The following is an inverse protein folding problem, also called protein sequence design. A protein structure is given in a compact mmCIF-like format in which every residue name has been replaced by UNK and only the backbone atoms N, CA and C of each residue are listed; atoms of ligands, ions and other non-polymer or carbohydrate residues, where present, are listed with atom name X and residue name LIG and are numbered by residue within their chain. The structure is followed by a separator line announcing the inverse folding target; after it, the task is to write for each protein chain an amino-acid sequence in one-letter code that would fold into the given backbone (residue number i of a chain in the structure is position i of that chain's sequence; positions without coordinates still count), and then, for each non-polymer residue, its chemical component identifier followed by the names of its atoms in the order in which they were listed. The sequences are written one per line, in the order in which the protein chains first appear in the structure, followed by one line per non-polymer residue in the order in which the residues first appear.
data_IF_246221291923
#
_entry.id   IF_246221291923
#
_cell.length_a   1.000
_cell.length_b   1.000
_cell.length_c   1.000
_cell.angle_alpha   90.00
_cell.angle_beta   90.00
_cell.angle_gamma   90.00
#
_symmetry.space_group_name_H-M   'P 1'
#
loop_
_entity.id
_entity.type
_entity.pdbx_description
1 polymer ?
#
# COMPACT_ATOMS: atom_id res chain seq x y z
N UNK A 1 -30.92 15.69 -25.34
CA UNK A 1 -31.47 15.16 -24.67
C UNK A 1 -30.79 13.72 -24.39
N UNK A 2 -29.49 12.93 -24.22
CA UNK A 2 -29.22 11.81 -23.95
C UNK A 2 -28.65 11.89 -22.65
N UNK A 3 -29.00 12.13 -21.64
CA UNK A 3 -28.19 11.75 -20.18
C UNK A 3 -27.94 10.03 -20.23
N UNK A 4 -26.69 10.15 -19.97
CA UNK A 4 -26.58 8.47 -19.74
C UNK A 4 -26.20 8.94 -18.38
N UNK A 5 -27.15 8.47 -17.77
CA UNK A 5 -27.28 8.21 -16.15
C UNK A 5 -26.85 6.76 -16.53
N UNK A 6 -25.15 6.57 -16.55
CA UNK A 6 -24.30 5.87 -15.55
C UNK A 6 -24.20 6.21 -14.25
N UNK A 7 -25.34 5.17 -13.21
CA UNK A 7 -25.54 5.34 -12.02
C UNK A 7 -24.06 4.07 -11.61
N UNK A 8 -22.87 4.84 -11.25
CA UNK A 8 -21.95 4.30 -10.47
C UNK A 8 -21.97 3.49 -9.23
N UNK A 9 -23.37 3.13 -9.09
CA UNK A 9 -24.21 2.31 -8.28
C UNK A 9 -24.17 0.71 -8.52
N UNK A 10 -23.56 0.15 -7.67
CA UNK A 10 -23.44 -1.60 -7.48
C UNK A 10 -23.06 -2.44 -8.90
N UNK A 11 -21.88 -2.61 -8.65
CA UNK A 11 -21.50 -4.05 -9.19
C UNK A 11 -22.45 -5.19 -8.80
N UNK A 12 -22.81 -6.01 -9.84
CA UNK A 12 -23.97 -7.02 -9.23
C UNK A 12 -22.63 -8.38 -8.47
N UNK A 13 -22.65 -8.14 -7.41
CA UNK A 13 -21.69 -8.74 -6.00
C UNK A 13 -22.75 -9.44 -5.90
N UNK A 14 -23.91 -10.56 -6.58
CA UNK A 14 -25.22 -11.38 -6.17
C UNK A 14 -24.43 -13.03 -6.01
N UNK A 15 -23.14 -13.12 -6.95
CA UNK A 15 -22.81 -13.99 -7.21
C UNK A 15 -21.52 -14.52 -6.14
N UNK A 16 -21.09 -13.86 -5.72
CA UNK A 16 -19.35 -13.99 -4.76
C UNK A 16 -19.87 -13.41 -3.05
N UNK A 17 -20.19 -14.76 -2.84
CA UNK A 17 -20.34 -15.16 -1.10
C UNK A 17 -19.14 -15.71 -0.26
N UNK A 18 -18.15 -15.85 -1.21
CA UNK A 18 -16.72 -15.64 -0.55
C UNK A 18 -16.20 -15.02 0.38
N UNK A 19 -15.77 -14.64 1.07
CA UNK A 19 -14.57 -13.81 2.43
C UNK A 19 -14.05 -14.50 3.62
N UNK A 20 -12.91 -14.26 3.53
CA UNK A 20 -12.48 -14.34 4.95
C UNK A 20 -12.01 -12.91 5.25
N UNK A 21 -12.23 -13.08 6.86
CA UNK A 21 -11.36 -11.76 7.85
C UNK A 21 -10.37 -12.49 8.56
N UNK A 22 -9.21 -11.44 7.92
CA UNK A 22 -8.16 -11.52 8.79
C UNK A 22 -7.91 -10.39 9.87
N UNK A 23 -7.97 -10.90 10.98
CA UNK A 23 -8.21 -9.62 12.08
C UNK A 23 -6.27 -9.21 12.18
N UNK A 24 -6.10 -7.95 12.50
CA UNK A 24 -4.80 -7.69 13.11
C UNK A 24 -4.67 -8.38 14.51
N UNK A 25 -3.00 -8.65 13.88
CA UNK A 25 -2.49 -9.56 15.53
C UNK A 25 -2.21 -8.25 16.81
N UNK A 26 -2.72 -7.25 16.53
CA UNK A 26 -2.51 -6.12 17.74
C UNK A 26 -3.55 -5.02 17.30
N UNK A 27 -3.96 -4.20 18.16
CA UNK A 27 -4.75 -2.97 17.72
C UNK A 27 -4.21 -2.08 17.25
N UNK A 28 -5.11 -1.79 15.92
CA UNK A 28 -4.08 -0.62 14.89
C UNK A 28 -3.37 0.61 15.75
N UNK A 29 -2.41 0.91 15.62
CA UNK A 29 -1.77 1.93 16.16
C UNK A 29 -1.39 3.38 14.88
N UNK A 30 -1.10 4.15 15.28
CA UNK A 30 -0.11 5.30 14.28
C UNK A 30 1.08 4.80 14.49
N UNK A 31 1.49 4.24 15.30
CA UNK A 31 3.75 3.41 15.94
C UNK A 31 3.74 2.38 15.05
N UNK A 32 2.56 1.43 14.80
CA UNK A 32 2.67 0.29 14.39
C UNK A 32 2.59 -0.41 13.19
N UNK A 33 3.05 -0.97 12.04
CA UNK A 33 2.39 -1.73 10.76
C UNK A 33 1.34 -2.62 11.63
N UNK A 34 0.54 -2.69 10.97
CA UNK A 34 -0.36 -3.63 11.36
C UNK A 34 -0.16 -5.18 10.42
N UNK A 35 -0.60 -6.29 11.10
CA UNK A 35 0.47 -7.39 11.15
C UNK A 35 -1.10 -8.54 10.76
N UNK A 36 -0.57 -9.32 9.89
CA UNK A 36 -1.56 -10.20 9.65
C UNK A 36 -1.28 -11.76 10.35
N UNK A 37 -1.70 -12.82 10.89
CA UNK A 37 -0.94 -14.08 10.82
C UNK A 37 -0.92 -14.56 9.76
N UNK A 38 0.51 -15.00 8.98
CA UNK A 38 0.45 -16.41 8.45
C UNK A 38 1.52 -17.39 8.45
N UNK A 39 1.35 -18.24 7.14
CA UNK A 39 2.16 -19.17 7.33
C UNK A 39 2.71 -19.57 6.23
N UNK A 40 4.16 -18.68 5.82
CA UNK A 40 4.79 -19.11 4.36
C UNK A 40 5.71 -20.40 3.83
N UNK A 41 5.10 -21.02 2.99
CA UNK A 41 5.89 -22.56 2.94
C UNK A 41 6.21 -23.00 4.08
N UNK A 42 5.58 -23.19 5.06
CA UNK A 42 5.62 -24.00 6.48
C UNK A 42 5.57 -23.27 7.69
N UNK A 43 6.44 -21.81 7.54
CA UNK A 43 6.97 -21.30 8.60
C UNK A 43 6.16 -20.07 8.68
N UNK A 44 5.56 -20.04 10.37
CA UNK A 44 4.65 -19.42 10.60
C UNK A 44 5.33 -17.79 10.61
N UNK A 45 4.52 -16.87 10.17
CA UNK A 45 5.20 -15.24 10.23
C UNK A 45 3.86 -14.27 10.39
N UNK A 46 4.63 -13.18 11.03
CA UNK A 46 3.53 -12.04 11.25
C UNK A 46 4.10 -11.24 10.18
N UNK A 47 2.91 -11.15 9.08
CA UNK A 47 2.83 -10.13 7.83
C UNK A 47 2.53 -8.81 7.81
N UNK A 48 3.12 -7.45 8.14
CA UNK A 48 3.16 -6.25 7.68
C UNK A 48 1.97 -6.08 6.40
N UNK A 49 0.85 -5.63 6.66
CA UNK A 49 -0.11 -4.86 6.00
C UNK A 49 0.32 -3.39 5.44
N UNK A 50 1.07 -3.48 3.79
CA UNK A 50 1.22 -1.90 3.46
C UNK A 50 0.49 -1.99 2.34
N UNK A 51 -0.22 -1.04 2.32
CA UNK A 51 -0.85 -0.82 0.92
C UNK A 51 -0.12 0.07 -0.32
N UNK A 52 1.10 0.77 0.03
CA UNK A 52 1.69 1.95 -0.86
C UNK A 52 2.83 1.16 -1.14
N UNK A 53 2.84 -0.56 -1.55
CA UNK A 53 3.31 -0.96 -2.34
C UNK A 53 3.06 -2.51 -2.54
N UNK A 54 3.32 -3.37 -3.65
CA UNK A 54 2.94 -4.59 -4.13
C UNK A 54 4.01 -5.69 -3.91
N UNK A 55 4.06 -6.71 -3.57
CA UNK A 55 4.79 -7.76 -3.48
C UNK A 55 4.93 -8.17 -2.06
N UNK A 56 5.52 -9.48 -2.25
CA UNK A 56 5.93 -10.28 -0.67
C UNK A 56 7.27 -10.50 -0.72
N UNK A 57 8.27 -9.96 0.84
CA UNK A 57 9.67 -10.12 0.61
C UNK A 57 9.76 -10.89 2.11
N UNK A 58 10.53 -11.68 1.97
CA UNK A 58 10.86 -12.78 3.17
C UNK A 58 12.76 -13.20 3.02
N UNK A 59 13.32 -12.79 4.18
CA UNK A 59 14.66 -12.73 4.55
C UNK A 59 14.90 -14.10 4.19
N UNK A 60 15.59 -14.44 2.95
CA UNK A 60 16.42 -16.32 2.91
C UNK A 60 16.39 -17.15 4.36
N UNK A 61 16.93 -16.60 5.44
CA UNK A 61 17.08 -17.33 6.59
C UNK A 61 16.27 -17.19 7.41
N UNK A 62 14.62 -16.88 6.64
CA UNK A 62 13.52 -17.19 8.32
C UNK A 62 13.11 -18.67 7.15
N UNK A 63 13.12 -18.65 5.54
CA UNK A 63 12.83 -19.81 5.23
C UNK A 63 13.91 -20.97 4.85
N UNK A 64 14.41 -21.44 5.28
CA UNK A 64 15.37 -22.51 5.03
C UNK A 64 15.51 -23.29 4.03
N UNK A 65 14.42 -23.83 4.50
CA UNK A 65 13.76 -25.08 3.42
C UNK A 65 13.33 -24.87 1.93
N UNK A 66 13.58 -23.02 1.38
CA UNK A 66 12.98 -22.67 -0.17
C UNK A 66 14.45 -23.27 -0.67
N UNK A 67 14.26 -24.06 -1.61
CA UNK A 67 15.09 -24.22 -3.30
C UNK A 67 15.42 -22.97 -3.82
N UNK A 68 16.24 -22.15 -3.46
CA UNK A 68 16.42 -21.18 -4.32
C UNK A 68 17.36 -21.18 -5.68
N UNK A 69 17.44 -22.71 -5.84
CA UNK A 69 17.72 -22.74 -7.23
C UNK A 69 16.41 -22.67 -8.16
N UNK A 70 15.12 -22.77 -8.18
CA UNK A 70 14.13 -22.92 -8.62
C UNK A 70 13.51 -21.67 -9.22
N UNK A 71 14.03 -20.29 -7.89
CA UNK A 71 14.21 -19.25 -8.12
C UNK A 71 14.57 -18.10 -9.47
N UNK A 72 14.00 -17.01 -9.80
CA UNK A 72 14.24 -15.85 -11.03
C UNK A 72 15.30 -14.87 -9.70
N UNK A 73 16.43 -14.45 -10.81
CA UNK A 73 17.06 -13.30 -10.26
C UNK A 73 15.99 -11.88 -9.78
N UNK A 74 16.11 -11.36 -8.55
CA UNK A 74 15.21 -10.57 -8.81
C UNK A 74 15.63 -9.18 -7.77
N UNK A 75 15.25 -8.20 -8.24
CA UNK A 75 15.98 -6.84 -7.05
C UNK A 75 14.39 -6.28 -6.45
N UNK A 76 14.43 -5.35 -5.36
CA UNK A 76 13.55 -4.64 -5.24
C UNK A 76 14.14 -3.00 -3.97
N UNK A 77 13.65 -1.94 -4.76
CA UNK A 77 14.23 -1.16 -4.07
C UNK A 77 13.07 -0.09 -3.72
N UNK A 78 13.09 -0.04 -1.93
CA UNK A 78 12.27 0.95 -1.60
C UNK A 78 12.83 2.48 -0.92
N UNK A 79 12.21 3.01 -1.84
CA UNK A 79 12.89 4.82 -2.01
C UNK A 79 12.43 5.41 -0.74
N UNK A 80 10.92 5.18 -0.50
CA UNK A 80 10.48 5.61 0.94
C UNK A 80 11.48 5.40 2.56
N UNK A 81 12.13 4.25 2.18
CA UNK A 81 13.58 3.70 3.37
C UNK A 81 15.13 3.69 2.94
N UNK A 82 15.24 3.97 1.23
CA UNK A 82 16.25 4.08 0.62
C UNK A 82 17.00 2.43 1.10
N UNK A 83 15.76 1.89 0.89
CA UNK A 83 16.71 0.25 0.90
C UNK A 83 16.09 -0.85 -0.29
N UNK A 84 17.70 -1.20 -0.44
CA UNK A 84 17.93 -2.01 -1.61
C UNK A 84 17.69 -3.62 -1.26
N UNK A 85 16.62 -4.49 -1.79
CA UNK A 85 16.64 -5.79 -1.49
C UNK A 85 17.32 -6.83 -2.43
N UNK A 86 17.64 -8.27 -2.69
CA UNK A 86 18.31 -8.71 -4.06
C UNK A 86 18.50 -10.21 -3.39
N UNK A 87 17.61 -10.86 -4.39
CA UNK A 87 17.32 -12.11 -4.28
C UNK A 87 16.79 -13.13 -5.18
N UNK A 88 15.77 -13.70 -5.18
CA UNK A 88 15.25 -14.75 -5.74
C UNK A 88 13.55 -14.36 -5.63
N UNK A 89 12.71 -14.45 -7.06
CA UNK A 89 11.55 -14.75 -6.73
C UNK A 89 11.03 -15.83 -6.94
N UNK A 90 10.50 -16.78 -5.94
CA UNK A 90 9.99 -18.40 -5.67
C UNK A 90 8.38 -18.17 -5.47
N UNK A 91 8.05 -18.94 -6.03
CA UNK A 91 6.44 -19.15 -6.10
C UNK A 91 6.70 -19.84 -4.70
N UNK A 92 5.57 -19.21 -3.75
CA UNK A 92 5.55 -20.24 -2.65
C UNK A 92 3.78 -19.61 -2.33
N UNK A 93 3.82 -20.93 -1.26
CA UNK A 93 1.88 -20.70 -1.05
C UNK A 93 2.49 -20.36 1.16
N UNK A 94 1.01 -19.26 0.21
CA UNK A 94 0.81 -18.65 2.11
C UNK A 94 -0.21 -18.46 2.20
N UNK A 95 -0.68 -18.81 3.78
CA UNK A 95 -1.77 -19.37 4.23
C UNK A 95 -1.77 -18.20 5.42
N UNK A 96 -3.44 -17.61 5.13
CA UNK A 96 -3.49 -16.36 5.94
C UNK A 96 -4.65 -17.16 7.06
N UNK A 97 -4.37 -16.84 8.06
CA UNK A 97 -5.17 -17.29 9.41
C UNK A 97 -6.59 -16.69 9.55
N UNK A 98 -7.47 -16.50 9.83
CA UNK A 98 -8.59 -15.89 10.36
C UNK A 98 -9.31 -15.97 11.49
N UNK A 99 -10.17 -15.88 12.24
CA UNK A 99 -11.12 -15.84 13.35
C UNK A 99 -11.28 -17.12 13.19
N UNK A 100 -11.98 -17.97 14.54
CA UNK A 100 -12.25 -19.07 14.47
C UNK A 100 -11.35 -20.33 13.89
N UNK A 101 -10.02 -20.41 13.26
CA UNK A 101 -9.73 -21.36 12.16
C UNK A 101 -9.57 -21.25 10.93
N UNK A 102 -10.78 -20.32 10.80
CA UNK A 102 -10.90 -20.15 9.38
C UNK A 102 -9.25 -20.02 8.87
N UNK A 103 -9.39 -19.79 7.19
CA UNK A 103 -7.65 -19.67 6.61
C UNK A 103 -8.28 -19.60 5.23
N UNK A 104 -7.33 -19.50 4.45
CA UNK A 104 -7.14 -18.73 2.82
C UNK A 104 -6.12 -18.92 2.35
N UNK A 105 -5.70 -19.60 1.59
CA UNK A 105 -4.30 -19.65 1.31
C UNK A 105 -4.27 -19.21 -0.85
N UNK A 106 -2.84 -19.13 -1.04
CA UNK A 106 -2.32 -18.51 -2.00
C UNK A 106 -1.56 -18.53 -2.54
N UNK A 107 -0.58 -18.89 -4.04
CA UNK A 107 0.16 -19.03 -4.46
C UNK A 107 0.84 -17.78 -5.12
N UNK A 108 1.98 -16.79 -4.93
CA UNK A 108 2.42 -16.09 -4.92
C UNK A 108 3.96 -15.76 -5.07
N UNK A 109 4.69 -15.34 -6.51
CA UNK A 109 5.91 -14.63 -6.44
C UNK A 109 6.19 -14.30 -5.31
N UNK A 110 7.42 -14.68 -4.45
CA UNK A 110 7.64 -14.18 -3.01
C UNK A 110 9.55 -13.50 -3.30
N UNK A 111 9.83 -12.45 -2.64
CA UNK A 111 10.90 -12.49 -3.39
C UNK A 111 12.05 -12.65 -1.90
N UNK A 112 12.53 -14.08 -1.69
CA UNK A 112 13.62 -14.59 -1.02
C UNK A 112 15.03 -13.41 -1.22
N UNK A 113 14.86 -13.14 0.26
CA UNK A 113 16.11 -11.64 0.11
C UNK A 113 17.05 -12.68 0.67
N UNK A 114 18.26 -12.43 -0.23
CA UNK A 114 19.71 -13.04 -0.29
C UNK A 114 20.61 -11.69 0.52
N UNK A 115 20.34 -10.63 0.19
CA UNK A 115 21.03 -9.49 0.74
C UNK A 115 20.03 -8.46 0.44
N UNK A 116 20.16 -7.44 1.60
CA UNK A 116 19.78 -6.21 1.57
C UNK A 116 20.48 -5.31 2.27
N UNK A 117 20.69 -3.54 1.70
CA UNK A 117 21.44 -2.74 1.73
C UNK A 117 20.41 -1.41 2.20
N UNK A 118 21.27 -0.77 3.01
CA UNK A 118 20.87 0.93 2.56
C UNK A 118 21.78 1.35 1.48
N UNK A 119 21.12 1.82 0.96
CA UNK A 119 21.29 2.13 -0.80
C UNK A 119 20.81 3.52 -0.90
N UNK A 120 21.03 4.35 -0.15
CA UNK A 120 20.36 6.30 -0.27
C UNK A 120 20.51 6.50 -2.53
N UNK A 121 21.61 6.13 -2.38
CA UNK A 121 22.10 6.56 -3.98
C UNK A 121 21.26 5.68 -5.18
N UNK A 122 20.70 4.33 -4.64
CA UNK A 122 19.92 4.11 -5.87
C UNK A 122 19.33 5.07 -6.33
N UNK A 123 19.06 4.39 -8.15
CA UNK A 123 18.63 5.14 -9.21
C UNK A 123 17.96 3.96 -10.11
N UNK A 124 16.33 3.52 -9.84
CA UNK A 124 16.19 2.64 -10.83
C UNK A 124 15.93 2.88 -12.39
N UNK A 125 16.11 4.08 -12.90
CA UNK A 125 16.46 4.48 -14.10
C UNK A 125 17.92 4.41 -14.79
N UNK A 126 18.61 4.24 -13.82
CA UNK A 126 20.25 4.08 -14.12
C UNK A 126 20.98 2.85 -13.48
N UNK A 127 20.73 2.29 -12.30
CA UNK A 127 21.40 1.11 -11.54
C UNK A 127 20.33 0.07 -12.09
N UNK A 128 21.26 -0.92 -12.11
CA UNK A 128 20.74 -2.79 -12.06
C UNK A 128 20.78 -3.18 -10.81
N UNK A 129 20.74 -4.43 -10.89
CA UNK A 129 20.66 -5.42 -9.92
C UNK A 129 21.62 -5.24 -8.41
N UNK A 130 22.33 -4.26 -8.59
CA UNK A 130 23.28 -3.93 -7.68
C UNK A 130 23.19 -2.66 -7.04
N UNK A 131 23.15 -2.51 -5.82
CA UNK A 131 23.50 -0.96 -4.75
C UNK A 131 24.60 -0.13 -5.07
N UNK A 132 24.99 1.02 -6.18
CA UNK A 132 25.83 1.57 -6.54
C UNK A 132 26.65 1.80 -5.37
N UNK A 133 27.49 2.55 -5.07
CA UNK A 133 28.95 3.07 -4.40
C UNK A 133 28.10 4.50 -4.28
N UNK A 134 28.37 5.11 -3.19
CA UNK A 134 28.09 6.90 -3.32
C UNK A 134 28.94 7.76 -3.72
N UNK A 135 28.41 8.52 -4.22
CA UNK A 135 29.35 9.59 -4.96
C UNK A 135 30.73 10.37 -4.44
N UNK A 136 31.23 9.61 -3.35
CA UNK A 136 32.08 9.66 -2.84
C UNK A 136 33.17 8.15 -2.84
N UNK A 137 32.59 6.99 -3.19
CA UNK A 137 33.58 5.88 -2.91
C UNK A 137 32.32 5.30 -1.71
N UNK A 138 31.54 5.61 -1.35
CA UNK A 138 31.35 4.98 0.19
C UNK A 138 30.37 3.81 -0.22
N UNK A 139 30.67 3.16 0.56
CA UNK A 139 30.14 1.70 0.28
C UNK A 139 28.70 1.53 0.95
N UNK A 140 28.03 0.73 0.44
CA UNK A 140 26.20 0.25 0.72
C UNK A 140 26.69 -0.62 2.09
N UNK A 141 25.44 -0.04 3.16
CA UNK A 141 25.24 -0.70 4.53
C UNK A 141 24.66 -1.80 4.33
N UNK A 142 25.39 -3.10 4.38
CA UNK A 142 24.39 -4.18 4.80
C UNK A 142 23.39 -4.02 6.15
N UNK A 143 22.42 -4.88 5.46
CA UNK A 143 21.34 -4.99 6.91
C UNK A 143 21.11 -6.95 6.86
N UNK A 144 20.75 -6.83 7.99
CA UNK A 144 20.41 -8.06 8.50
C UNK A 144 19.06 -9.10 7.86
N UNK A 145 19.26 -10.00 6.54
CA UNK A 145 17.97 -10.41 6.37
C UNK A 145 16.81 -11.56 7.14
N UNK A 146 17.61 -11.81 8.45
CA UNK A 146 16.81 -12.87 9.30
C UNK A 146 15.94 -12.19 9.96
N UNK A 147 14.93 -10.56 9.61
CA UNK A 147 14.04 -9.91 10.33
C UNK A 147 13.21 -9.14 8.85
N UNK A 148 13.66 -9.53 7.69
CA UNK A 148 12.96 -9.03 6.36
C UNK A 148 11.42 -9.79 6.24
N UNK A 149 10.79 -9.67 6.62
CA UNK A 149 9.15 -9.64 6.16
C UNK A 149 8.11 -8.42 5.95
N UNK A 150 8.09 -8.54 4.50
CA UNK A 150 7.36 -7.30 4.21
C UNK A 150 5.97 -8.12 3.04
N UNK A 151 5.15 -7.61 3.14
CA UNK A 151 3.74 -7.89 2.43
C UNK A 151 2.86 -6.04 2.43
N UNK A 152 3.36 -6.31 0.73
CA UNK A 152 2.52 -5.23 -0.06
C UNK A 152 1.41 -5.58 -0.91
N UNK A 153 -0.11 -5.31 -0.68
CA UNK A 153 -1.25 -5.17 -1.19
C UNK A 153 -1.38 -4.41 -1.80
N UNK A 154 -1.01 -3.49 -2.21
CA UNK A 154 -1.54 -1.91 -3.00
C UNK A 154 -1.38 -2.47 -4.29
N UNK A 155 -1.96 -1.63 -5.15
CA UNK A 155 -1.70 -1.38 -6.70
C UNK A 155 -1.37 0.08 -7.29
N UNK A 156 -1.00 0.18 -8.49
CA UNK A 156 -1.08 1.51 -9.18
C UNK A 156 0.55 2.18 -9.11
N UNK A 157 1.70 1.30 -8.43
CA UNK A 157 3.17 1.41 -8.48
C UNK A 157 4.33 1.09 -9.40
N UNK A 158 3.62 0.20 -10.47
CA UNK A 158 4.42 0.07 -11.69
C UNK A 158 4.66 0.69 -13.36
N UNK A 159 4.16 1.74 -13.01
CA UNK A 159 4.73 2.89 -13.81
C UNK A 159 6.13 3.12 -13.33
N UNK A 160 7.20 3.98 -14.96
CA UNK A 160 8.37 4.22 -14.49
C UNK A 160 7.98 5.36 -13.78
N UNK A 161 9.17 5.75 -12.77
CA UNK A 161 9.34 6.52 -11.75
C UNK A 161 8.82 6.20 -11.03
N UNK A 162 7.63 5.13 -10.48
CA UNK A 162 7.28 5.02 -8.94
C UNK A 162 8.19 3.57 -8.42
N UNK A 163 9.18 3.30 -8.99
CA UNK A 163 9.83 2.88 -8.56
C UNK A 163 10.03 0.93 -7.89
N UNK A 164 8.28 0.56 -8.64
CA UNK A 164 8.02 -0.81 -7.90
C UNK A 164 7.56 -1.65 -9.47
N UNK A 165 8.42 -1.59 -10.65
CA UNK A 165 8.02 -2.14 -11.95
C UNK A 165 7.83 -3.56 -11.71
N UNK A 166 7.58 -4.42 -10.65
CA UNK A 166 7.40 -5.32 -10.55
C UNK A 166 5.71 -5.89 -9.39
N UNK A 167 5.53 -4.30 -9.34
CA UNK A 167 4.34 -4.11 -7.89
C UNK A 167 3.15 -4.76 -8.87
N UNK A 168 2.90 -5.69 -9.64
CA UNK A 168 1.88 -6.30 -10.26
C UNK A 168 1.22 -7.19 -9.36
N UNK A 169 -0.55 -7.32 -9.79
CA UNK A 169 -1.23 -7.68 -9.62
C UNK A 169 -1.07 -9.57 -9.24
N UNK A 170 -0.50 -10.37 -9.82
CA UNK A 170 0.26 -11.29 -9.59
C UNK A 170 1.43 -11.80 -7.81
N UNK A 171 1.37 -10.49 -7.80
CA UNK A 171 2.23 -10.34 -6.59
C UNK A 171 1.56 -9.76 -5.45
N UNK A 172 0.28 -9.47 -5.82
CA UNK A 172 -0.49 -9.09 -4.21
C UNK A 172 -1.02 -10.53 -3.48
N UNK A 173 -1.20 -10.91 -2.85
CA UNK A 173 -1.39 -12.08 -1.90
C UNK A 173 -2.71 -11.69 -1.77
N UNK A 174 -3.69 -11.30 -1.61
CA UNK A 174 -5.35 -10.88 -1.07
C UNK A 174 -5.67 -11.34 -2.50
N UNK A 175 -5.38 -10.69 -3.98
CA UNK A 175 -5.84 -10.98 -5.25
C UNK A 175 -5.82 -12.67 -5.60
N UNK A 176 -4.91 -13.47 -4.97
CA UNK A 176 -4.56 -14.61 -5.82
C UNK A 176 -4.91 -15.45 -4.61
N UNK A 177 -5.93 -15.62 -3.77
CA UNK A 177 -6.76 -16.48 -3.09
C UNK A 177 -7.33 -17.73 -3.63
N UNK A 178 -6.52 -18.85 -3.64
CA UNK A 178 -7.29 -20.03 -4.31
C UNK A 178 -8.03 -21.28 -2.96
N UNK A 179 -7.85 -20.90 -1.95
CA UNK A 179 -8.69 -21.85 -1.13
C UNK A 179 -8.78 -21.42 -0.12
N UNK A 180 -10.26 -21.27 0.92
CA UNK A 180 -10.65 -20.84 1.50
C UNK A 180 -11.09 -21.84 2.47
N UNK A 181 -10.02 -22.03 4.04
CA UNK A 181 -11.19 -23.67 4.88
C UNK A 181 -10.25 -24.84 4.53
N UNK A 182 -9.55 -25.15 3.34
CA UNK A 182 -9.15 -26.13 2.25
C UNK A 182 -9.82 -26.47 1.21
N UNK A 183 -10.76 -25.86 1.21
CA UNK A 183 -12.05 -26.13 -0.63
C UNK A 183 -11.08 -25.04 -1.57
N UNK A 184 -11.17 -25.68 -2.03
CA UNK A 184 -10.16 -24.38 -3.69
C UNK A 184 -11.67 -23.90 -4.13
N UNK A 185 -11.59 -22.58 -4.30
CA UNK A 185 -12.50 -21.63 -4.13
C UNK A 185 -12.91 -21.52 -6.05
N UNK A 186 -14.45 -21.82 -5.98
CA UNK A 186 -14.83 -21.95 -7.32
C UNK A 186 -15.01 -20.93 -7.70
N UNK A 187 -14.88 -21.08 -8.96
CA UNK A 187 -14.77 -19.87 -10.33
C UNK A 187 -15.72 -19.08 -10.05
N UNK A 188 -16.08 -17.67 -10.20
CA UNK A 188 -16.72 -16.62 -9.68
C UNK A 188 -17.76 -16.40 -8.08
N UNK A 189 -16.71 -17.29 -7.76
CA UNK A 189 -17.78 -17.40 -6.04
C UNK A 189 -16.96 -16.75 -5.21
N UNK A 190 -15.54 -15.82 -5.47
CA UNK A 190 -14.67 -14.84 -4.82
C UNK A 190 -14.35 -13.84 -5.75
N UNK A 191 -14.55 -12.62 -5.39
CA UNK A 191 -14.73 -11.59 -5.67
C UNK A 191 -13.06 -10.99 -5.67
N UNK A 192 -12.24 -11.17 -6.20
CA UNK A 192 -10.84 -10.44 -6.04
C UNK A 192 -10.83 -8.99 -5.55
N UNK A 193 -10.62 -8.90 -4.89
CA UNK A 193 -10.40 -7.35 -3.77
C UNK A 193 -10.22 -7.55 -2.55
N UNK A 194 -10.70 -6.39 -1.34
CA UNK A 194 -10.29 -6.54 -0.42
C UNK A 194 -10.93 -5.03 0.58
N UNK A 195 -11.68 -5.78 1.77
CA UNK A 195 -11.36 -4.20 2.59
C UNK A 195 -11.06 -4.40 3.65
N UNK A 196 -10.39 -3.08 3.99
CA UNK A 196 -9.02 -2.74 4.94
C UNK A 196 -9.24 -1.86 5.88
N UNK A 197 -9.64 -2.06 7.11
CA UNK A 197 -10.07 -0.90 8.06
C UNK A 197 -9.39 -1.19 9.37
N UNK A 198 -9.24 -0.22 10.43
CA UNK A 198 -8.59 -0.55 11.54
C UNK A 198 -8.51 -1.79 12.78
N UNK A 199 -9.61 -2.90 12.20
CA UNK A 199 -9.24 -3.77 12.78
C UNK A 199 -9.45 -5.10 12.45
N UNK A 200 -8.67 -5.05 10.73
CA UNK A 200 -8.41 -6.18 10.12
C UNK A 200 -8.65 -5.78 8.20
N UNK A 201 -9.01 -6.97 7.88
CA UNK A 201 -8.71 -6.93 6.52
C UNK A 201 -9.79 -8.52 6.21
N UNK A 202 -11.15 -7.99 5.24
CA UNK A 202 -11.79 -8.75 4.45
C UNK A 202 -11.13 -8.97 3.48
N UNK A 203 -10.55 -10.24 3.18
CA UNK A 203 -10.21 -10.81 1.68
C UNK A 203 -11.57 -11.32 1.08
N UNK A 204 -11.77 -11.01 -0.55
CA UNK A 204 -12.66 -11.34 -1.05
C UNK A 204 -14.18 -10.40 -1.00
N UNK A 205 -14.15 -9.61 -2.20
CA UNK A 205 -15.31 -9.07 -2.09
C UNK A 205 -16.48 -9.49 -2.14
N UNK A 206 -17.90 -9.08 -0.99
CA UNK A 206 -19.04 -9.53 -0.83
C UNK A 206 -20.03 -8.56 -0.67
N UNK A 207 -21.43 -8.57 -0.93
CA UNK A 207 -22.63 -7.61 -0.71
C UNK A 207 -22.65 -7.31 0.87
N UNK A 208 -21.90 -7.95 1.59
CA UNK A 208 -22.03 -7.85 3.07
C UNK A 208 -20.96 -6.74 3.80
N UNK A 209 -19.62 -7.20 2.95
CA UNK A 209 -18.49 -6.09 3.48
C UNK A 209 -18.15 -5.02 2.62
N UNK A 210 -19.03 -4.64 1.60
CA UNK A 210 -18.67 -3.16 0.78
C UNK A 210 -20.51 -2.67 1.03
N UNK A 211 -21.01 -2.95 2.17
CA UNK A 211 -21.89 -1.98 2.56
C UNK A 211 -21.65 -1.03 3.00
N UNK A 212 -22.42 0.27 2.16
CA UNK A 212 -21.82 1.75 2.99
C UNK A 212 -20.63 2.24 2.03
N UNK A 213 -20.20 1.54 1.24
CA UNK A 213 -18.60 1.98 0.32
C UNK A 213 -19.01 2.62 -0.47
N UNK A 214 -18.42 3.94 -0.45
CA UNK A 214 -18.66 4.69 -2.02
C UNK A 214 -17.51 4.55 -2.63
N UNK A 215 -17.95 4.02 -4.07
CA UNK A 215 -17.00 3.97 -4.72
C UNK A 215 -16.83 4.92 -5.89
N UNK A 216 -15.47 4.72 -6.06
CA UNK A 216 -14.61 5.92 -7.80
C UNK A 216 -14.03 4.95 -8.62
N UNK A 217 -14.29 5.20 -9.69
CA UNK A 217 -13.60 4.49 -11.05
C UNK A 217 -11.82 4.91 -10.77
N UNK A 218 -11.24 3.42 -10.71
CA UNK A 218 -9.71 3.37 -11.20
C UNK A 218 -9.38 3.73 -12.89
N UNK A 219 -8.34 4.46 -13.27
CA UNK A 219 -7.58 4.24 -14.16
C UNK A 219 -6.94 2.63 -14.87
N UNK A 220 -7.09 1.99 -15.96
CA UNK A 220 -5.95 1.20 -16.22
C UNK A 220 -5.03 1.34 -16.25
N UNK A 221 -4.33 0.45 -15.51
CA UNK A 221 -2.95 0.26 -15.03
C UNK A 221 -1.98 0.12 -16.07
N UNK A 222 -0.55 -0.16 -16.07
CA UNK A 222 0.45 0.11 -17.19
C UNK A 222 0.41 -1.38 -17.85
N UNK A 223 0.13 -2.37 -17.27
CA UNK A 223 -0.42 -3.90 -17.65
C UNK A 223 -1.40 -4.55 -17.74
N UNK A 224 -2.55 -3.27 -17.68
CA UNK A 224 -3.54 -3.75 -17.82
C UNK A 224 -4.39 -4.45 -18.75
N UNK A 225 -3.99 -4.29 -19.93
CA UNK A 225 -3.81 -5.40 -21.09
C UNK A 225 -3.39 -6.45 -20.78
N UNK A 226 -2.79 -6.96 -20.10
CA UNK A 226 -2.07 -8.37 -19.93
C UNK A 226 -2.75 -9.18 -18.65
N UNK A 227 -3.20 -7.87 -17.68
CA UNK A 227 -3.49 -8.33 -15.92
C UNK A 227 -4.70 -7.57 -15.77
N UNK A 228 -5.88 -7.85 -16.21
CA UNK A 228 -7.56 -6.44 -16.01
C UNK A 228 -7.35 -6.38 -14.85
N UNK A 229 -6.53 -7.26 -13.66
CA UNK A 229 -6.66 -6.26 -12.08
C UNK A 229 -5.42 -4.91 -12.23
N UNK A 230 -4.74 -4.91 -13.05
CA UNK A 230 -3.52 -3.93 -12.74
C UNK A 230 -4.32 -2.29 -13.36
N UNK A 231 -4.39 -1.81 -11.59
CA UNK A 231 -4.80 -0.50 -11.83
C UNK A 231 -4.07 0.77 -11.64
N UNK A 232 -4.62 1.89 -12.01
CA UNK A 232 -3.83 3.26 -11.58
C UNK A 232 -4.06 3.77 -10.49
N UNK A 233 -3.31 4.57 -9.92
CA UNK A 233 -3.74 4.99 -8.64
C UNK A 233 -4.75 5.52 -8.39
N UNK A 234 -6.05 6.07 -7.43
CA UNK A 234 -6.97 6.97 -7.46
C UNK A 234 -6.53 7.97 -7.35
N UNK A 235 -7.69 8.97 -8.52
CA UNK A 235 -7.53 10.18 -8.88
C UNK A 235 -7.71 10.90 -7.20
N UNK A 236 -7.14 12.23 -6.51
CA UNK A 236 -7.46 12.92 -5.14
C UNK A 236 -7.43 14.49 -6.42
N UNK A 237 -8.27 15.08 -5.10
CA UNK A 237 -7.84 17.07 -5.45
C UNK A 237 -7.31 17.08 -3.79
N UNK A 238 -5.68 18.11 -3.48
CA UNK A 238 -5.89 18.19 -2.33
C UNK A 238 -5.44 19.61 -2.43
N UNK A 239 -5.93 20.21 -1.26
CA UNK A 239 -5.08 21.62 -1.09
C UNK A 239 -3.93 22.07 0.18
N UNK A 240 -3.19 23.01 -0.06
CA UNK A 240 -2.23 23.25 1.22
C UNK A 240 -2.38 24.63 1.02
N UNK A 241 -3.19 25.08 2.60
CA UNK A 241 -3.36 26.60 3.06
C UNK A 241 -4.25 27.27 1.75
N UNK A 242 -4.91 26.33 1.56
CA UNK A 242 -6.57 26.91 0.16
C UNK A 242 -5.91 26.77 -1.21
N UNK A 243 -4.50 25.91 -1.09
CA UNK A 243 -4.47 26.26 -2.63
C UNK A 243 -4.36 24.63 -3.22
N UNK A 244 -5.64 24.71 -4.24
CA UNK A 244 -5.85 23.09 -4.99
C UNK A 244 -5.06 22.70 -5.57
N UNK A 245 -4.87 20.99 -5.53
CA UNK A 245 -3.75 20.53 -6.54
C UNK A 245 -4.35 19.25 -6.97
N UNK A 246 -4.49 18.82 -7.85
CA UNK A 246 -4.92 17.24 -8.35
C UNK A 246 -4.05 16.76 -9.15
N UNK A 247 -4.25 15.44 -8.81
CA UNK A 247 -3.09 14.06 -9.41
C UNK A 247 -3.20 13.04 -8.27
N UNK A 248 -2.45 11.76 -8.32
CA UNK A 248 -2.86 10.83 -7.65
C UNK A 248 -2.89 10.52 -6.16
N UNK A 249 -3.26 9.20 -5.33
CA UNK A 249 -3.11 9.54 -3.86
C UNK A 249 -2.59 7.96 -3.62
N UNK A 250 -1.96 7.73 -2.58
CA UNK A 250 -2.19 6.64 -1.95
C UNK A 250 -2.57 6.23 -0.52
N UNK A 251 -3.24 5.81 -0.56
CA UNK A 251 -3.83 5.11 1.35
C UNK A 251 -3.18 4.13 1.80
N UNK A 252 -1.83 4.70 2.48
CA UNK A 252 -0.50 3.67 2.60
C UNK A 252 -0.66 3.38 4.21
N UNK A 253 -1.08 1.85 4.54
CA UNK A 253 -1.19 1.25 5.82
C UNK A 253 0.56 1.07 6.10
N UNK A 254 1.41 1.37 5.15
CA UNK A 254 3.04 1.27 5.43
C UNK A 254 3.42 2.05 6.49
N UNK A 255 3.24 3.20 6.47
CA UNK A 255 3.86 4.22 6.83
C UNK A 255 2.89 5.25 7.35
N UNK A 256 3.65 5.97 9.26
CA UNK A 256 3.20 6.38 10.07
C UNK A 256 2.76 8.03 9.46
N UNK A 257 3.55 8.61 8.16
CA UNK A 257 3.40 10.33 7.91
C UNK A 257 3.41 10.26 6.48
N UNK A 258 2.96 10.81 6.13
CA UNK A 258 2.62 11.86 4.87
C UNK A 258 3.11 11.43 3.95
N UNK A 259 3.48 11.65 2.64
CA UNK A 259 4.25 12.19 1.67
C UNK A 259 3.56 13.57 0.70
N UNK A 260 3.82 14.71 0.03
CA UNK A 260 3.12 15.53 -0.42
C UNK A 260 3.77 16.24 -1.31
N UNK A 261 3.69 15.86 -2.43
CA UNK A 261 4.35 16.36 -4.01
C UNK A 261 3.52 17.33 -4.79
N UNK A 262 3.47 18.96 -5.06
CA UNK A 262 2.92 19.77 -5.63
C UNK A 262 3.92 19.56 -7.08
N UNK A 263 3.11 20.38 -8.10
CA UNK A 263 3.57 20.88 -9.31
C UNK A 263 4.18 21.83 -9.21
N UNK A 264 5.15 21.85 -10.22
CA UNK A 264 6.26 23.13 -10.30
C UNK A 264 5.70 24.73 -10.46
N UNK A 265 6.35 25.04 -9.51
CA UNK A 265 6.25 26.57 -9.00
C UNK A 265 5.07 26.49 -7.52
N UNK A 266 4.74 25.35 -7.12
CA UNK A 266 3.86 25.30 -5.96
C UNK A 266 4.52 25.21 -4.52
N UNK A 267 4.86 26.29 -4.00
CA UNK A 267 5.46 25.90 -2.28
C UNK A 267 4.54 25.30 -1.61
N UNK A 268 5.08 23.92 -0.55
CA UNK A 268 4.70 23.85 -0.16
C UNK A 268 5.36 24.77 1.79
N UNK A 269 4.46 24.77 2.31
CA UNK A 269 5.32 26.09 3.40
C UNK A 269 6.27 24.57 4.41
N UNK A 270 7.45 24.66 4.52
CA UNK A 270 8.30 24.22 4.79
C UNK A 270 9.51 24.32 6.08
N UNK A 271 9.98 23.88 6.72
CA UNK A 271 11.06 23.42 7.97
C UNK A 271 12.02 22.71 7.72
N UNK A 272 13.30 23.32 7.75
CA UNK A 272 14.43 22.02 8.28
C UNK A 272 14.76 22.23 9.63
N UNK A 273 14.59 20.81 9.84
CA UNK A 273 14.87 20.06 11.55
C UNK A 273 15.86 19.01 11.30
N UNK A 274 16.77 19.10 12.45
CA UNK A 274 17.89 17.59 12.85
C UNK A 274 16.80 16.56 12.76
N UNK A 275 17.57 15.54 11.89
CA UNK A 275 16.44 14.29 11.51
C UNK A 275 16.51 13.53 12.50
N UNK A 276 15.14 13.09 12.97
CA UNK A 276 14.67 12.69 14.78
C UNK A 276 14.84 11.17 14.21
N UNK A 277 14.94 10.45 13.26
CA UNK A 277 16.18 9.31 13.08
C UNK A 277 17.59 9.37 13.02
N UNK A 278 18.10 9.49 13.94
CA UNK A 278 19.64 9.37 13.97
C UNK A 278 20.85 8.76 13.02
N UNK A 279 19.38 7.19 12.99
CA UNK A 279 20.39 5.87 12.17
C UNK A 279 20.24 6.02 10.47
N UNK A 280 19.34 6.86 10.35
CA UNK A 280 19.14 7.22 8.57
C UNK A 280 20.17 8.06 7.71
N UNK A 281 21.45 8.25 8.56
CA UNK A 281 21.82 8.85 7.74
C UNK A 281 22.35 10.24 7.03
N UNK A 282 21.02 11.13 7.01
CA UNK A 282 21.07 12.32 6.61
C UNK A 282 20.83 12.95 8.21
N UNK A 283 21.47 14.14 8.68
CA UNK A 283 21.38 15.19 9.97
C UNK A 283 20.20 15.81 9.74
N UNK A 284 19.91 16.17 8.79
CA UNK A 284 18.77 17.25 8.57
C UNK A 284 17.41 16.48 7.60
N UNK A 285 16.09 17.47 7.77
CA UNK A 285 15.26 16.40 7.41
C UNK A 285 14.13 17.73 7.23
N UNK A 286 13.80 17.69 5.99
CA UNK A 286 12.17 18.51 5.66
C UNK A 286 11.17 18.09 6.33
N UNK A 287 10.24 18.73 6.51
CA UNK A 287 8.92 18.47 7.22
C UNK A 287 7.84 19.72 6.88
N UNK A 288 6.84 19.82 6.84
CA UNK A 288 5.55 21.01 6.24
C UNK A 288 5.93 21.40 7.56
N UNK A 289 5.78 22.52 7.90
CA UNK A 289 5.00 23.90 8.53
C UNK A 289 4.03 23.63 9.97
N UNK A 290 4.61 23.18 11.11
CA UNK A 290 3.23 23.33 11.63
C UNK A 290 2.21 24.51 11.70
N UNK A 291 0.67 24.29 11.83
CA UNK A 291 0.02 25.34 11.24
C UNK A 291 -0.70 25.21 9.78
N UNK A 292 0.23 25.02 9.21
CA UNK A 292 -0.02 24.46 7.47
C UNK A 292 -1.65 23.41 7.73
N UNK A 293 -2.72 24.52 6.83
CA UNK A 293 -4.20 23.21 6.70
C UNK A 293 -3.49 22.28 5.15
N UNK A 294 -3.66 21.41 5.43
CA UNK A 294 -4.37 20.23 4.35
C UNK A 294 -5.73 19.55 4.29
N UNK A 295 -6.13 19.84 3.00
CA UNK A 295 -7.28 19.34 2.75
C UNK A 295 -7.02 18.17 1.53
N UNK A 296 -7.73 17.18 2.13
CA UNK A 296 -7.30 15.81 1.10
C UNK A 296 -9.28 15.39 0.68
N UNK A 297 -9.39 15.17 -0.80
CA UNK A 297 -10.72 14.84 -1.24
C UNK A 297 -10.22 13.87 -2.31
N UNK A 298 -11.44 12.68 -2.45
CA UNK A 298 -11.28 11.28 -3.45
C UNK A 298 -12.49 11.43 -4.09
N UNK A 299 -12.41 12.33 -5.23
CA UNK A 299 -11.46 11.89 -6.25
C UNK A 299 -11.44 14.01 -6.31
N UNK A 300 -12.25 14.86 -5.97
CA UNK A 300 -12.26 16.24 -5.20
C UNK A 300 -12.32 16.58 -3.98
N UNK A 301 -12.41 18.12 -3.75
CA UNK A 301 -12.49 18.42 -2.67
C UNK A 301 -14.18 19.01 -2.36
N UNK A 302 -14.95 18.65 -3.29
CA UNK A 302 -16.41 18.47 -3.19
C UNK A 302 -16.83 17.62 -2.37
N UNK A 303 -17.71 18.02 -1.45
CA UNK A 303 -18.58 17.88 -0.20
C UNK A 303 -19.19 15.96 -1.09
N UNK A 304 -19.92 17.16 -1.81
CA UNK A 304 -20.58 15.96 -2.90
C UNK A 304 -19.82 14.49 -3.51
N UNK A 305 -18.73 14.33 -3.17
CA UNK A 305 -17.74 12.75 -3.38
C UNK A 305 -17.69 12.23 -2.18
N UNK A 306 -17.07 10.83 -2.52
CA UNK A 306 -17.01 10.08 -1.82
C UNK A 306 -16.11 9.90 -0.46
N UNK A 307 -14.94 10.62 -0.27
CA UNK A 307 -14.47 11.12 0.51
C UNK A 307 -14.02 12.55 0.96
N UNK A 308 -14.05 13.56 1.79
CA UNK A 308 -12.39 14.34 2.11
C UNK A 308 -12.58 14.37 3.55
N UNK A 309 -11.43 15.14 3.91
CA UNK A 309 -10.85 15.44 5.24
C UNK A 309 -9.81 16.01 5.01
N UNK A 310 -9.86 17.17 6.69
CA UNK A 310 -8.93 17.96 6.35
C UNK A 310 -8.36 18.22 8.10
N UNK A 311 -6.77 18.58 7.92
CA UNK A 311 -6.33 18.43 9.08
C UNK A 311 -5.35 19.86 9.36
N UNK A 312 -4.66 20.28 9.91
CA UNK A 312 -3.60 20.96 10.76
C UNK A 312 -2.21 21.14 11.49
N UNK A 313 -1.22 21.08 10.55
CA UNK A 313 0.20 20.25 10.45
C UNK A 313 0.45 20.54 11.87
N UNK A 314 0.67 19.77 12.91
CA UNK A 314 1.03 19.72 14.46
C UNK A 314 0.11 20.05 15.38
N UNK A 315 -1.57 20.14 14.99
CA UNK A 315 -2.36 19.79 15.71
C UNK A 315 -3.10 18.27 15.85
N UNK A 316 -3.69 18.31 17.14
CA UNK A 316 -4.40 16.81 17.47
C UNK A 316 -5.60 16.44 16.33
N UNK A 317 -5.27 15.46 15.82
CA UNK A 317 -6.31 14.66 15.18
C UNK A 317 -6.23 13.27 14.66
N UNK A 318 -6.60 12.32 15.08
CA UNK A 318 -7.04 11.36 14.74
C UNK A 318 -6.40 10.30 13.36
N UNK A 319 -7.02 11.31 12.24
CA UNK A 319 -6.47 11.37 11.18
C UNK A 319 -5.26 11.87 10.55
N UNK A 320 -4.70 12.98 10.97
CA UNK A 320 -2.90 13.78 11.11
C UNK A 320 -2.18 12.30 11.01
N UNK A 321 -1.16 12.72 10.33
CA UNK A 321 0.08 11.79 10.34
C UNK A 321 0.45 12.33 11.13
N UNK A 322 1.58 11.16 11.46
CA UNK A 322 2.57 11.33 12.33
C UNK A 322 3.52 13.05 11.77
N UNK A 323 3.18 13.32 10.73
CA UNK A 323 4.57 14.60 10.20
C UNK A 323 3.86 14.10 8.71
N UNK A 324 4.20 15.12 8.01
CA UNK A 324 3.99 15.42 6.76
C UNK A 324 5.22 16.02 5.91
N UNK A 325 5.85 15.07 5.00
CA UNK A 325 7.21 15.57 4.35
C UNK A 325 6.54 16.04 2.76
N UNK A 326 7.61 16.83 2.57
CA UNK A 326 7.07 17.55 1.54
C UNK A 326 8.11 17.37 0.29
N UNK A 327 7.83 16.12 -0.80
CA UNK A 327 8.64 15.81 -1.63
C UNK A 327 9.11 16.90 -2.70
N UNK A 328 10.32 16.73 -3.26
CA UNK A 328 10.21 17.59 -4.63
C UNK A 328 9.27 18.12 -5.53
N UNK A 329 9.31 19.08 -6.13
CA UNK A 329 7.92 19.11 -7.17
C UNK A 329 8.27 18.63 -8.36
N UNK A 330 7.00 17.97 -8.93
CA UNK A 330 7.53 17.20 -10.15
C UNK A 330 6.30 16.82 -10.58
N UNK A 331 5.62 16.69 -11.75
CA UNK A 331 3.93 16.44 -11.92
C UNK A 331 4.26 14.98 -12.25
N UNK A 332 3.42 13.81 -12.01
CA UNK A 332 2.17 14.58 -11.31
C UNK A 332 2.33 15.10 -9.81
N UNK A 333 1.19 16.25 -8.96
CA UNK A 333 1.04 15.96 -7.73
C UNK A 333 0.41 14.57 -7.54
N UNK A 334 0.89 14.70 -5.80
CA UNK A 334 0.72 13.58 -5.26
C UNK A 334 0.68 13.36 -3.76
N UNK A 335 -0.47 12.69 -3.54
CA UNK A 335 -0.35 12.13 -1.93
C UNK A 335 -0.13 10.95 -1.45
N UNK A 336 0.37 10.33 -0.60
CA UNK A 336 0.53 9.17 0.48
C UNK A 336 0.26 9.71 2.08
N UNK A 337 -1.15 9.83 1.85
CA UNK A 337 -2.01 10.12 3.29
C UNK A 337 -1.37 9.50 4.75
N UNK A 338 -0.46 8.20 4.30
CA UNK A 338 -0.07 7.47 5.12
C UNK A 338 -1.35 6.36 6.10
N UNK A 339 -0.84 5.70 6.93
CA UNK A 339 -1.92 4.62 7.69
C UNK A 339 -3.17 5.49 8.12
N UNK A 340 -2.88 6.55 8.69
CA UNK A 340 -3.74 7.28 10.21
C UNK A 340 -5.10 7.23 9.43
N UNK A 341 -5.15 7.49 7.91
CA UNK A 341 -6.42 7.53 7.23
C UNK A 341 -7.56 6.76 7.39
N UNK A 342 -7.18 5.51 8.08
CA UNK A 342 -7.85 4.32 8.21
C UNK A 342 -8.58 4.51 9.54
N UNK A 343 -8.01 5.36 10.80
CA UNK A 343 -8.83 6.37 11.96
C UNK A 343 -10.27 6.21 11.58
N UNK A 344 -10.58 7.27 10.47
CA UNK A 344 -11.75 7.66 10.21
C UNK A 344 -12.33 7.05 8.73
N UNK A 345 -11.66 6.56 8.28
CA UNK A 345 -12.37 5.42 6.88
C UNK A 345 -11.61 3.78 6.80
N UNK A 346 -12.33 3.03 6.58
CA UNK A 346 -12.18 2.25 5.75
C UNK A 346 -11.95 2.03 4.12
N UNK A 347 -10.97 1.10 3.67
CA UNK A 347 -10.73 1.36 2.44
C UNK A 347 -11.13 -0.25 1.71
N UNK A 348 -11.91 0.02 0.57
CA UNK A 348 -12.10 -1.22 -0.30
C UNK A 348 -11.22 -0.99 -1.75
N UNK A 349 -10.49 -2.06 -2.24
CA UNK A 349 -10.29 -2.26 -3.68
C UNK A 349 -10.87 -3.48 -4.31
N UNK A 350 -12.17 -3.22 -5.23
CA UNK A 350 -12.13 -3.99 -6.29
C UNK A 350 -11.68 -4.32 -7.39
N UNK A 351 -10.83 -5.17 -7.23
CA UNK A 351 -9.47 -5.27 -8.55
C UNK A 351 -10.34 -5.89 -9.87
N UNK A 352 -11.53 -6.48 -9.58
CA UNK A 352 -11.96 -7.22 -10.97
C UNK A 352 -12.57 -5.97 -11.78
N UNK A 353 -13.50 -4.83 -10.93
CA UNK A 353 -14.14 -3.84 -11.21
C UNK A 353 -13.56 -2.36 -11.63
N UNK A 354 -12.10 -2.46 -10.83
CA UNK A 354 -11.34 -0.97 -11.38
C UNK A 354 -12.32 0.18 -10.52
N UNK A 355 -12.12 -0.41 -9.27
CA UNK A 355 -12.89 0.34 -8.43
C UNK A 355 -12.28 0.34 -6.85
N UNK A 356 -11.92 1.76 -6.20
CA UNK A 356 -11.79 1.90 -4.82
C UNK A 356 -12.32 2.77 -4.37
N UNK A 357 -12.98 2.50 -3.26
CA UNK A 357 -13.95 2.60 -2.09
C UNK A 357 -13.64 3.40 -0.81
N UNK A 358 -14.26 3.64 -0.10
CA UNK A 358 -14.36 4.35 1.25
C UNK A 358 -15.47 4.08 1.53
N UNK A 359 -15.36 3.75 2.98
CA UNK A 359 -16.42 4.04 4.01
C UNK A 359 -16.10 4.58 5.54
N UNK A 360 -16.67 5.55 5.96
CA UNK A 360 -15.99 5.96 7.37
C UNK A 360 -16.52 5.24 8.21
N UNK A 361 -15.88 5.17 8.94
CA UNK A 361 -15.56 4.54 10.93
C UNK A 361 -16.38 5.29 11.32
N UNK A 362 -17.92 5.01 11.73
CA UNK A 362 -19.17 5.46 12.93
C UNK A 362 -18.39 5.48 13.94
N UNK A 363 -18.06 6.75 14.46
CA UNK A 363 -17.57 6.24 15.91
C UNK A 363 -18.39 5.56 17.05
N UNK A 364 -19.70 5.44 16.52
CA UNK A 364 -20.73 4.46 17.11
C UNK A 364 -20.58 3.10 17.17
N UNK A 365 -19.68 2.37 16.36
CA UNK A 365 -19.28 1.24 16.25
C UNK A 365 -18.44 0.63 16.62
N UNK A 366 -17.63 1.21 17.68
CA UNK A 366 -16.53 0.62 18.93
C UNK A 366 -17.24 0.59 20.12
N UNK A 367 -18.17 -0.55 21.05
CA UNK A 367 -17.89 -0.87 22.13
C UNK A 367 -17.76 -2.35 21.78
#
# INVERSE_FOLDING_TARGET
MLHNDNDASNADLSNYTQSIFLPFVYPYKTEEVPLVKTTVNGVPIKMPVDTGSTGLLVGAPILPDVDLSKGTPAHQYLSSSNIFYKGRLVDLSVTFHGVNGSHASATIPVLVVEESFICPWYDPNKHGPECPLGPGGEAPRRRNTSQITYMGVGFGRNRAGDNQPRGLPKGNAFLNIESINGEAVPPGSLRAGYVLSATGVHVGLTRENVRGVDFIDLEPGVTHKQDPRDWAMPRTCFAIDGREQHGYALVDSGIPHMYIRTEEGVSVPNITIRNPNQNRGAEFVKRVRAGTEIAIGFPSLDDSKAVGYTFVVGRNSSMAPSHVIPERQAPPPFVNTGRNFLFGYSIAFDAVGGRFGFRPVNPSSSL
#
